data_IF_379350371131
#
_entry.id   IF_379350371131
#
_cell.length_a   1.000
_cell.length_b   1.000
_cell.length_c   1.000
_cell.angle_alpha   90.00
_cell.angle_beta   90.00
_cell.angle_gamma   90.00
#
_symmetry.space_group_name_H-M   'P 1'
#
loop_
_entity.id
_entity.type
_entity.pdbx_description
1 polymer ?
#
# COMPACT_ATOMS: atom_id res chain seq x y z
N UNK A 1 4.22 11.22 -6.20
CA UNK A 1 5.92 11.45 -6.49
C UNK A 1 6.10 11.13 -8.00
N UNK A 2 6.67 12.06 -8.56
CA UNK A 2 6.73 11.69 -10.38
C UNK A 2 8.22 10.65 -10.43
N UNK A 3 8.01 9.89 -11.49
CA UNK A 3 9.68 9.13 -11.55
C UNK A 3 9.10 7.41 -10.94
N UNK A 4 8.11 7.46 -10.05
CA UNK A 4 7.88 6.52 -9.09
C UNK A 4 7.03 5.36 -10.05
N UNK A 5 7.33 4.19 -10.31
CA UNK A 5 6.66 3.40 -10.65
C UNK A 5 5.98 2.23 -9.65
N UNK A 6 6.52 1.88 -8.39
CA UNK A 6 5.62 1.40 -7.64
C UNK A 6 6.28 1.25 -6.34
N UNK A 7 5.60 0.78 -5.14
CA UNK A 7 6.13 1.00 -3.37
C UNK A 7 5.58 -0.25 -2.89
N UNK A 8 6.50 -1.30 -2.72
CA UNK A 8 6.65 -2.41 -2.52
C UNK A 8 6.31 -2.56 -0.92
N UNK A 9 5.96 -2.86 0.05
CA UNK A 9 6.39 -3.06 1.09
C UNK A 9 6.26 -4.94 1.89
N UNK A 10 7.27 -4.76 2.84
CA UNK A 10 7.40 -6.21 3.21
C UNK A 10 7.82 -6.00 4.60
N UNK A 11 7.03 -7.17 5.59
CA UNK A 11 7.10 -7.20 6.97
C UNK A 11 5.73 -6.39 7.42
N UNK A 12 5.73 -6.01 8.53
CA UNK A 12 4.71 -5.72 9.79
C UNK A 12 3.40 -6.67 9.42
N UNK A 13 2.55 -6.11 10.29
CA UNK A 13 1.32 -6.94 10.16
C UNK A 13 0.11 -6.51 9.41
N UNK A 14 -0.43 -7.22 8.35
CA UNK A 14 -1.14 -6.81 7.49
C UNK A 14 -2.84 -7.49 8.50
N UNK A 15 -3.27 -6.05 8.60
CA UNK A 15 -4.92 -6.29 9.19
C UNK A 15 -5.91 -7.30 8.05
N UNK A 16 -6.32 -7.85 8.75
CA UNK A 16 -7.70 -8.78 8.14
C UNK A 16 -8.89 -9.00 9.05
N UNK A 17 -9.71 -9.01 8.65
CA UNK A 17 -11.00 -9.90 8.67
C UNK A 17 -10.90 -10.98 8.44
N UNK A 18 -10.75 -11.78 9.72
CA UNK A 18 -11.21 -13.18 9.42
C UNK A 18 -12.85 -14.18 10.14
N UNK A 19 -12.92 -14.86 9.18
CA UNK A 19 -14.58 -15.32 9.17
C UNK A 19 -13.94 -16.87 9.24
N UNK A 20 -14.47 -17.05 10.28
CA UNK A 20 -14.48 -18.61 10.91
C UNK A 20 -15.48 -19.21 10.82
N UNK A 21 -16.20 -19.92 10.06
CA UNK A 21 -17.81 -20.73 9.69
C UNK A 21 -17.55 -21.55 10.71
N UNK A 22 -18.45 -22.17 11.10
CA UNK A 22 -19.02 -23.46 11.82
C UNK A 22 -19.38 -24.38 10.88
N UNK A 23 -19.03 -25.47 10.69
CA UNK A 23 -19.76 -26.38 9.63
C UNK A 23 -20.75 -27.23 10.45
N UNK A 24 -21.16 -27.65 11.62
CA UNK A 24 -21.92 -27.90 12.16
C UNK A 24 -23.08 -27.18 12.08
N UNK A 25 -22.97 -25.44 12.39
CA UNK A 25 -24.05 -24.62 12.07
C UNK A 25 -24.79 -24.43 10.81
N UNK A 26 -23.88 -24.39 9.99
CA UNK A 26 -24.01 -24.00 8.61
C UNK A 26 -24.76 -25.05 7.83
N UNK A 27 -24.81 -26.50 8.62
CA UNK A 27 -25.48 -27.35 8.20
C UNK A 27 -27.04 -27.70 8.32
N UNK A 28 -26.97 -27.46 10.29
CA UNK A 28 -28.54 -27.01 11.02
C UNK A 28 -29.33 -26.45 10.14
N UNK A 29 -28.74 -24.72 9.52
CA UNK A 29 -29.17 -23.95 8.89
C UNK A 29 -29.49 -23.97 7.71
N UNK A 30 -28.93 -25.07 6.67
CA UNK A 30 -28.81 -25.51 5.27
C UNK A 30 -28.40 -24.69 4.55
N UNK A 31 -27.39 -24.15 5.27
CA UNK A 31 -26.47 -23.32 4.22
C UNK A 31 -25.18 -23.95 3.83
N UNK A 32 -24.84 -23.30 2.60
CA UNK A 32 -23.25 -23.84 2.28
C UNK A 32 -22.39 -22.42 2.30
N UNK A 33 -20.99 -23.19 2.55
CA UNK A 33 -19.97 -22.00 2.03
C UNK A 33 -19.94 -21.38 1.32
N UNK A 34 -20.14 -21.71 -0.44
CA UNK A 34 -20.65 -20.48 -1.13
C UNK A 34 -21.91 -19.60 -1.27
N UNK A 35 -22.97 -20.08 0.04
CA UNK A 35 -23.79 -19.07 -0.03
C UNK A 35 -23.59 -17.83 0.70
N UNK A 36 -22.94 -17.87 1.62
CA UNK A 36 -22.09 -17.07 2.84
C UNK A 36 -21.04 -16.13 1.73
N UNK A 37 -20.03 -16.80 1.40
CA UNK A 37 -19.45 -15.70 0.69
C UNK A 37 -20.04 -15.03 -0.50
N UNK A 38 -21.42 -15.59 -1.07
CA UNK A 38 -22.10 -14.96 -2.31
C UNK A 38 -22.89 -13.81 -1.22
N UNK A 39 -22.99 -14.08 0.01
CA UNK A 39 -23.78 -12.82 0.78
C UNK A 39 -22.74 -11.78 1.24
N UNK A 40 -21.92 -12.08 1.58
CA UNK A 40 -20.85 -11.09 2.20
C UNK A 40 -20.15 -10.30 1.14
N UNK A 41 -19.83 -11.35 -0.60
CA UNK A 41 -19.73 -10.21 -1.78
C UNK A 41 -20.95 -9.29 -1.85
N UNK A 42 -21.77 -9.72 -2.20
CA UNK A 42 -22.98 -8.83 -2.46
C UNK A 42 -23.31 -7.54 -1.79
N UNK A 43 -23.14 -7.92 -0.26
CA UNK A 43 -23.14 -7.20 0.32
C UNK A 43 -21.96 -6.33 0.89
N UNK A 44 -20.73 -6.46 0.69
CA UNK A 44 -19.58 -5.44 0.14
C UNK A 44 -19.22 -4.90 -1.13
N UNK A 45 -20.49 -4.53 -1.75
CA UNK A 45 -20.35 -3.71 -2.98
C UNK A 45 -20.74 -2.03 -3.20
N UNK A 46 -20.47 -1.41 -3.63
CA UNK A 46 -20.86 -0.18 -4.04
C UNK A 46 -21.66 -0.18 -4.47
N UNK A 47 -23.00 -0.14 -4.67
CA UNK A 47 -23.98 -0.04 -5.55
C UNK A 47 -24.03 1.42 -6.50
N UNK A 48 -24.15 1.81 -7.43
CA UNK A 48 -24.81 2.90 -8.20
C UNK A 48 -26.17 2.79 -7.67
N UNK A 49 -26.82 4.03 -7.32
CA UNK A 49 -28.15 4.07 -7.12
C UNK A 49 -28.47 4.92 -7.98
N UNK A 50 -28.18 5.26 -9.42
CA UNK A 50 -28.84 5.52 -10.75
C UNK A 50 -28.67 7.25 -11.01
N UNK A 51 -28.81 7.60 -12.18
CA UNK A 51 -29.02 9.24 -12.11
C UNK A 51 -30.54 9.56 -11.73
N UNK A 52 -30.44 10.66 -11.01
CA UNK A 52 -31.51 11.30 -11.02
C UNK A 52 -31.73 12.42 -11.89
N UNK A 53 -31.92 12.58 -12.97
CA UNK A 53 -32.03 13.89 -13.98
C UNK A 53 -33.00 14.72 -13.41
N UNK A 54 -32.82 15.93 -12.52
CA UNK A 54 -33.78 17.62 -12.87
C UNK A 54 -33.16 18.29 -13.64
N UNK A 55 -34.18 19.79 -13.64
CA UNK A 55 -34.78 20.39 -14.86
C UNK A 55 -32.56 21.06 -14.73
N UNK A 56 -32.24 20.88 -13.98
CA UNK A 56 -30.88 21.71 -13.67
C UNK A 56 -29.64 21.34 -13.32
N UNK A 57 -29.54 20.18 -12.76
CA UNK A 57 -28.74 19.11 -11.87
C UNK A 57 -28.60 17.86 -11.78
N UNK A 58 -27.76 17.16 -12.48
CA UNK A 58 -27.41 15.76 -12.55
C UNK A 58 -27.02 15.27 -11.26
N UNK A 59 -27.51 14.90 -10.05
CA UNK A 59 -27.17 14.14 -9.05
C UNK A 59 -27.20 12.48 -9.65
N UNK A 60 -25.84 12.04 -9.27
CA UNK A 60 -25.46 11.06 -9.07
C UNK A 60 -25.27 10.13 -7.94
N UNK A 61 -26.44 9.34 -7.34
CA UNK A 61 -26.61 8.77 -6.45
C UNK A 61 -25.20 7.30 -5.97
N UNK A 62 -24.79 7.50 -5.46
CA UNK A 62 -23.65 6.51 -5.09
C UNK A 62 -24.00 6.14 -3.51
N UNK A 63 -24.60 4.69 -3.37
CA UNK A 63 -24.82 4.18 -2.16
C UNK A 63 -23.29 3.08 -2.31
N UNK A 64 -22.55 3.60 -0.61
CA UNK A 64 -21.20 3.28 -0.16
C UNK A 64 -22.20 1.95 0.66
N UNK A 65 -21.94 0.14 -0.34
CA UNK A 65 -22.13 -0.86 0.33
C UNK A 65 -20.83 -1.27 1.00
N UNK A 66 -19.83 -0.86 0.99
CA UNK A 66 -18.16 -1.55 1.56
C UNK A 66 -18.17 -1.63 3.04
N UNK A 67 -18.21 -2.71 3.60
CA UNK A 67 -17.41 -2.72 5.43
C UNK A 67 -16.84 -1.85 5.80
N UNK A 68 -17.16 -0.84 6.32
CA UNK A 68 -16.36 -0.10 7.29
C UNK A 68 -15.30 -0.47 8.62
N UNK A 69 -16.33 -1.41 9.40
CA UNK A 69 -16.09 -1.41 10.74
C UNK A 69 -16.22 -3.26 10.57
N UNK A 70 -15.74 -3.83 11.82
CA UNK A 70 -16.07 -5.52 12.02
C UNK A 70 -17.51 -5.40 12.46
N UNK A 71 -18.04 -4.66 13.26
CA UNK A 71 -19.74 -4.96 13.25
C UNK A 71 -20.37 -5.16 11.90
N UNK A 72 -19.90 -4.15 10.80
CA UNK A 72 -21.06 -4.11 9.75
C UNK A 72 -20.84 -5.52 9.00
N UNK A 73 -19.80 -6.60 9.47
CA UNK A 73 -19.72 -7.76 8.94
C UNK A 73 -20.28 -8.75 9.74
N UNK A 74 -20.58 -8.61 11.03
CA UNK A 74 -20.98 -9.65 12.02
C UNK A 74 -22.73 -9.19 11.66
N UNK A 75 -22.78 -8.27 10.98
CA UNK A 75 -24.60 -7.32 10.83
C UNK A 75 -24.96 -8.59 9.54
N UNK A 76 -24.00 -8.69 8.67
CA UNK A 76 -24.42 -9.75 7.47
C UNK A 76 -25.56 -10.43 7.63
N UNK A 77 -26.44 -10.68 7.00
CA UNK A 77 -27.77 -11.39 7.43
C UNK A 77 -27.82 -12.25 6.17
N UNK A 78 -27.87 -13.50 6.21
CA UNK A 78 -27.75 -14.77 5.90
C UNK A 78 -29.12 -15.11 5.39
N UNK A 79 -29.73 -15.61 3.54
CA UNK A 79 -30.78 -16.13 3.62
C UNK A 79 -30.80 -17.44 4.24
N UNK A 80 -31.39 -17.91 4.98
CA UNK A 80 -32.19 -19.60 5.24
C UNK A 80 -33.30 -19.68 4.29
N UNK A 81 -33.73 -21.13 4.28
CA UNK A 81 -34.83 -21.56 3.77
C UNK A 81 -35.98 -20.93 4.28
N UNK A 82 -37.31 -20.36 3.67
CA UNK A 82 -38.42 -20.10 4.31
C UNK A 82 -38.28 -18.76 4.49
N UNK A 83 -37.82 -17.88 3.95
CA UNK A 83 -37.37 -16.37 3.70
C UNK A 83 -37.00 -15.62 4.72
N UNK A 84 -36.34 -16.54 5.82
CA UNK A 84 -36.16 -16.29 7.01
C UNK A 84 -34.55 -15.84 6.71
N UNK A 85 -34.10 -14.82 7.11
CA UNK A 85 -32.58 -13.98 8.04
C UNK A 85 -32.21 -14.47 8.52
N UNK A 86 -30.88 -14.84 9.20
CA UNK A 86 -29.98 -14.89 9.76
C UNK A 86 -28.73 -14.38 10.34
N UNK A 87 -28.16 -13.66 11.08
CA UNK A 87 -27.09 -12.90 11.26
C UNK A 87 -26.00 -13.83 11.40
N UNK A 88 -24.75 -13.36 10.39
CA UNK A 88 -23.46 -14.36 9.95
C UNK A 88 -22.83 -14.71 11.04
N UNK A 89 -22.98 -14.47 12.38
CA UNK A 89 -22.70 -14.42 13.81
C UNK A 89 -23.21 -15.94 14.56
N UNK A 90 -24.61 -16.03 14.16
CA UNK A 90 -25.24 -17.57 14.44
C UNK A 90 -24.19 -19.04 13.13
N UNK A 91 -23.38 -18.30 12.27
CA UNK A 91 -22.82 -19.98 12.02
C UNK A 91 -21.15 -19.58 11.62
N UNK A 92 -20.91 -18.62 12.50
CA UNK A 92 -19.07 -17.89 12.19
C UNK A 92 -18.67 -17.09 13.49
N UNK A 93 -17.24 -16.92 13.49
CA UNK A 93 -16.91 -15.98 14.53
C UNK A 93 -16.32 -14.97 13.43
N UNK A 94 -16.41 -13.59 13.71
CA UNK A 94 -15.57 -12.75 13.40
C UNK A 94 -14.95 -12.04 13.91
N UNK A 95 -13.25 -11.97 14.01
CA UNK A 95 -12.63 -11.81 14.61
C UNK A 95 -11.19 -10.70 13.25
N UNK A 96 -11.11 -9.59 14.07
CA UNK A 96 -9.77 -8.60 13.83
C UNK A 96 -8.66 -9.39 14.16
N UNK A 97 -8.21 -9.24 13.11
CA UNK A 97 -6.70 -9.81 13.28
C UNK A 97 -5.44 -9.16 12.17
N UNK A 98 -4.40 -10.35 12.08
CA UNK A 98 -3.83 -9.53 10.79
C UNK A 98 -3.61 -11.11 9.79
N UNK A 99 -3.00 -10.93 8.63
CA UNK A 99 -2.70 -11.80 8.17
C UNK A 99 -1.38 -12.92 8.71
N UNK A 100 -1.32 -14.02 8.32
CA UNK A 100 -0.62 -14.90 8.66
C UNK A 100 1.49 -14.31 8.19
N UNK A 101 2.02 -13.63 9.23
CA UNK A 101 2.95 -13.29 9.06
C UNK A 101 4.05 -14.21 8.24
N UNK A 102 4.37 -13.89 7.07
CA UNK A 102 5.14 -14.77 5.71
C UNK A 102 6.62 -14.07 5.70
N UNK A 103 7.03 -13.34 6.06
CA UNK A 103 8.01 -12.09 5.79
C UNK A 103 8.56 -11.63 7.28
N UNK A 104 9.84 -11.37 7.27
CA UNK A 104 9.98 -10.65 8.60
C UNK A 104 10.71 -9.95 8.20
N UNK A 105 10.74 -8.72 8.63
CA UNK A 105 12.13 -8.11 8.14
C UNK A 105 12.81 -6.70 9.49
N UNK A 106 13.49 -7.29 9.46
CA UNK A 106 14.43 -6.38 10.70
C UNK A 106 15.51 -5.87 10.10
N UNK A 107 15.60 -4.24 11.47
CA UNK A 107 16.66 -3.78 10.97
C UNK A 107 17.48 -3.40 12.67
N UNK A 108 19.04 -3.85 12.45
CA UNK A 108 19.63 -3.78 13.34
C UNK A 108 18.85 -5.11 14.45
N UNK A 109 18.52 -5.84 14.46
CA UNK A 109 18.07 -6.89 14.85
C UNK A 109 16.43 -6.74 15.62
N UNK A 110 15.98 -5.48 15.35
CA UNK A 110 14.92 -5.12 15.67
C UNK A 110 13.73 -5.03 14.84
N UNK A 111 12.05 -5.73 14.77
CA UNK A 111 10.96 -5.63 13.98
C UNK A 111 11.27 -4.53 13.42
N UNK A 112 10.99 -4.05 12.45
CA UNK A 112 10.58 -3.37 10.96
C UNK A 112 10.26 -3.37 10.06
N UNK A 113 9.07 -2.57 9.60
CA UNK A 113 8.84 -2.59 7.92
C UNK A 113 9.67 -2.16 6.88
N UNK A 114 10.08 -3.02 6.15
CA UNK A 114 11.46 -2.82 4.95
C UNK A 114 9.83 -2.27 3.77
N UNK A 115 10.29 -0.52 3.26
CA UNK A 115 9.49 0.03 1.92
C UNK A 115 10.61 -0.06 0.84
N UNK A 116 10.03 -0.52 -0.32
CA UNK A 116 10.76 -0.56 -1.40
C UNK A 116 10.45 0.27 -2.60
N UNK A 117 11.28 1.40 -2.39
CA UNK A 117 10.38 2.39 -3.68
C UNK A 117 11.31 1.65 -5.25
N UNK A 118 10.38 1.54 -6.42
CA UNK A 118 11.05 1.28 -7.29
C UNK A 118 10.91 2.84 -8.39
N UNK A 119 11.49 3.05 -8.91
CA UNK A 119 11.62 4.53 -10.33
C UNK A 119 10.90 3.46 -11.50
N UNK A 120 10.04 4.39 -12.37
CA UNK A 120 10.01 4.09 -13.76
C UNK A 120 11.24 3.45 -14.72
N UNK A 121 11.12 2.90 -15.42
CA UNK A 121 12.37 2.35 -16.46
C UNK A 121 12.69 3.37 -16.76
N UNK A 122 12.57 4.67 -17.53
CA UNK A 122 12.85 5.66 -18.05
C UNK A 122 12.67 6.81 -17.51
N UNK A 123 12.70 6.94 -15.76
CA UNK A 123 12.79 8.02 -14.85
C UNK A 123 14.83 8.33 -14.57
N UNK A 124 14.76 9.05 -14.09
CA UNK A 124 15.91 10.22 -13.47
C UNK A 124 16.11 9.14 -12.25
N UNK A 125 17.25 8.59 -11.77
CA UNK A 125 17.50 7.95 -10.52
C UNK A 125 17.95 9.18 -9.85
N UNK A 126 18.52 10.02 -10.33
CA UNK A 126 18.59 10.50 -8.77
C UNK A 126 17.55 11.94 -8.47
N UNK A 127 16.49 12.18 -9.67
CA UNK A 127 16.00 13.16 -9.65
C UNK A 127 14.62 12.62 -8.81
N UNK A 128 14.09 11.24 -9.14
CA UNK A 128 13.38 10.16 -8.21
C UNK A 128 13.55 10.05 -6.97
N UNK A 129 14.98 10.00 -6.65
CA UNK A 129 15.22 9.53 -4.91
C UNK A 129 15.17 11.21 -4.19
N UNK A 130 15.60 12.52 -5.01
CA UNK A 130 15.40 13.29 -4.24
C UNK A 130 13.96 13.77 -4.01
N UNK A 131 13.16 13.64 -4.93
CA UNK A 131 11.76 13.47 -4.78
C UNK A 131 11.54 12.91 -3.41
N UNK A 132 11.48 11.48 -3.43
CA UNK A 132 11.24 10.68 -2.29
C UNK A 132 11.39 11.22 -1.56
N UNK A 133 12.97 12.08 -0.91
CA UNK A 133 13.44 12.62 0.37
C UNK A 133 12.89 13.61 0.65
N UNK A 134 12.50 14.35 -0.61
CA UNK A 134 11.64 15.62 0.11
C UNK A 134 10.36 15.17 0.46
N UNK A 135 9.96 14.62 -0.26
CA UNK A 135 8.78 13.93 0.27
C UNK A 135 8.31 13.27 1.95
N UNK A 136 9.28 12.41 2.02
CA UNK A 136 9.19 12.09 3.17
C UNK A 136 9.60 13.07 4.50
N UNK A 137 10.56 13.70 4.29
CA UNK A 137 10.53 14.93 5.25
C UNK A 137 9.53 15.90 5.37
N UNK A 138 8.62 16.43 4.21
CA UNK A 138 7.55 16.50 4.26
C UNK A 138 6.72 16.23 5.29
N UNK A 139 6.15 14.81 5.56
CA UNK A 139 5.65 13.41 6.08
C UNK A 139 6.07 13.62 7.74
N UNK A 140 7.32 13.88 7.50
CA UNK A 140 7.54 13.93 9.24
C UNK A 140 7.35 15.23 9.97
N UNK A 141 7.91 16.29 8.99
CA UNK A 141 7.62 17.94 9.13
C UNK A 141 5.80 17.96 9.82
N UNK A 142 5.27 17.00 8.73
CA UNK A 142 3.59 17.49 8.89
C UNK A 142 3.17 16.46 10.15
N UNK A 143 3.79 15.59 10.58
CA UNK A 143 3.68 14.47 11.58
C UNK A 143 2.44 13.38 10.86
N UNK A 144 2.23 13.54 9.66
CA UNK A 144 2.22 12.29 9.12
C UNK A 144 2.80 11.39 9.55
N UNK A 145 3.93 10.95 9.69
CA UNK A 145 4.89 9.92 10.35
C UNK A 145 5.17 10.30 11.51
N UNK A 146 4.15 9.50 12.58
CA UNK A 146 4.20 9.76 14.23
C UNK A 146 5.41 9.77 14.70
N UNK A 147 6.25 10.24 15.79
CA UNK A 147 7.08 10.91 15.96
C UNK A 147 8.10 9.54 16.94
N UNK A 148 6.90 8.30 17.30
CA UNK A 148 7.32 7.08 17.66
C UNK A 148 7.62 6.13 16.72
N UNK A 149 7.83 5.93 14.97
CA UNK A 149 8.22 5.55 14.03
C UNK A 149 9.17 6.29 14.18
N UNK A 150 10.73 5.70 14.05
CA UNK A 150 11.91 5.84 13.14
C UNK A 150 12.14 5.63 11.32
N UNK A 151 12.55 5.82 11.09
CA UNK A 151 13.18 5.30 9.72
C UNK A 151 14.23 5.78 9.43
N UNK A 152 14.95 4.85 8.71
CA UNK A 152 16.52 4.95 7.53
C UNK A 152 16.22 4.57 6.73
N UNK A 153 17.02 5.46 5.88
CA UNK A 153 17.56 4.75 4.49
C UNK A 153 18.33 4.26 4.32
N UNK A 154 18.38 2.65 4.21
CA UNK A 154 18.94 1.17 4.06
C UNK A 154 19.79 1.62 2.70
N UNK A 155 19.17 1.75 1.19
CA UNK A 155 19.94 1.79 0.40
C UNK A 155 19.71 3.25 -0.42
N UNK A 156 20.15 3.93 -1.30
CA UNK A 156 19.83 4.90 -1.78
C UNK A 156 21.13 5.07 -3.00
N UNK A 157 20.66 4.58 -4.35
CA UNK A 157 21.36 4.69 -5.37
C UNK A 157 21.86 6.00 -6.26
N UNK A 158 20.98 6.80 -5.64
CA UNK A 158 21.37 8.15 -6.31
C UNK A 158 22.75 8.90 -5.67
N UNK A 159 22.99 8.17 -4.40
CA UNK A 159 24.13 8.46 -3.81
C UNK A 159 25.78 7.73 -4.96
N UNK A 160 25.16 6.82 -5.13
CA UNK A 160 25.94 5.87 -6.15
C UNK A 160 26.41 6.50 -7.26
N UNK A 161 25.65 6.78 -7.98
CA UNK A 161 25.90 7.74 -9.10
C UNK A 161 25.95 9.36 -9.18
N UNK A 162 25.41 10.11 -8.04
CA UNK A 162 26.44 11.18 -8.14
C UNK A 162 27.70 11.43 -7.47
N UNK A 163 28.39 9.92 -6.79
CA UNK A 163 29.42 10.12 -6.38
C UNK A 163 30.44 9.59 -7.99
N UNK A 164 29.91 8.68 -8.63
CA UNK A 164 30.41 7.91 -9.68
C UNK A 164 30.23 9.44 -11.00
N UNK A 165 29.18 10.19 -11.35
CA UNK A 165 29.56 11.43 -12.20
C UNK A 165 30.36 12.20 -11.55
N UNK A 166 30.77 12.42 -10.23
CA UNK A 166 31.46 13.54 -9.67
C UNK A 166 32.87 13.42 -9.85
N UNK A 167 33.16 11.53 -9.75
CA UNK A 167 34.18 11.24 -10.00
C UNK A 167 34.97 11.75 -11.46
N UNK A 168 34.00 11.04 -12.57
CA UNK A 168 34.16 10.93 -13.67
C UNK A 168 34.53 12.91 -14.00
N UNK A 169 33.84 13.51 -13.50
CA UNK A 169 33.81 15.02 -13.96
C UNK A 169 35.48 15.54 -13.16
N UNK A 170 35.56 15.46 -12.11
CA UNK A 170 36.98 15.36 -11.39
C UNK A 170 38.02 15.30 -12.22
N UNK A 171 37.95 14.04 -12.46
CA UNK A 171 39.12 13.25 -13.42
C UNK A 171 39.34 13.89 -15.05
N UNK A 172 38.05 14.42 -15.38
CA UNK A 172 37.97 15.12 -17.03
C UNK A 172 38.95 16.33 -16.49
N UNK A 173 38.00 17.18 -15.26
CA UNK A 173 38.89 18.59 -15.78
C UNK A 173 40.42 18.11 -15.12
N UNK A 174 41.09 17.31 -14.27
CA UNK A 174 42.30 16.86 -14.42
C UNK A 174 43.14 16.77 -15.93
N UNK A 175 42.57 15.92 -16.15
CA UNK A 175 43.27 15.41 -17.11
C UNK A 175 43.68 16.59 -18.23
N UNK A 176 42.20 17.50 -18.79
CA UNK A 176 42.38 18.34 -19.83
C UNK A 176 43.40 19.70 -18.74
N UNK A 177 43.30 19.76 -17.85
CA UNK A 177 44.25 20.88 -16.84
C UNK A 177 46.15 20.30 -16.81
N UNK A 178 46.42 18.83 -16.84
CA UNK A 178 47.48 18.45 -17.31
C UNK A 178 48.20 18.43 -19.03
N UNK A 179 46.50 18.34 -19.89
CA UNK A 179 47.02 18.46 -20.92
C UNK A 179 47.36 20.25 -21.74
N UNK A 180 46.12 20.89 -20.83
CA UNK A 180 46.54 22.10 -21.08
C UNK A 180 47.97 22.90 -20.71
N UNK A 181 48.35 22.39 -19.86
CA UNK A 181 50.00 22.40 -18.90
C UNK A 181 50.67 22.19 -19.88
N UNK A 182 50.87 21.11 -20.41
CA UNK A 182 51.42 20.18 -21.17
C UNK A 182 51.54 21.02 -22.56
N UNK A 183 50.63 21.45 -23.24
CA UNK A 183 50.48 22.53 -24.18
C UNK A 183 51.26 23.83 -23.85
N UNK A 184 51.05 24.65 -22.85
CA UNK A 184 51.79 25.35 -22.29
C UNK A 184 53.19 25.28 -22.07
N UNK A 185 53.53 24.25 -21.62
CA UNK A 185 54.96 24.09 -21.27
C UNK A 185 56.04 23.75 -22.73
N UNK A 186 54.79 23.09 -23.61
CA UNK A 186 55.93 23.08 -25.45
C UNK A 186 55.40 23.41 -26.47
N UNK A 187 54.48 24.88 -25.94
CA UNK A 187 54.61 25.91 -26.96
C UNK A 187 55.19 26.70 -27.09
#
# INVERSE_FOLDING_TARGET
VQGVASLDISGGLVREVQVTLDQERLQAYGLSVSQVINSLRTQNQDVAAGRISGLDQEVVGKTSGRFRTVGDIRGVLLPVGGGRQIPLTDVASVEDTHQEQRLWARLNGVPAIKVSIRKQPDGNTVEAADQVDARLRELVRNRFIPDDIQYEVIQNQAGFIRNSVNSVRDSALLGAGLAMLVVLLFL
#
